data_IF_327948760995
#
_entry.id   IF_327948760995
#
_cell.length_a   1.000
_cell.length_b   1.000
_cell.length_c   1.000
_cell.angle_alpha   90.00
_cell.angle_beta   90.00
_cell.angle_gamma   90.00
#
_symmetry.space_group_name_H-M   'P 1'
#
loop_
_entity.id
_entity.type
_entity.pdbx_description
1 polymer ?
#
# COMPACT_ATOMS: atom_id res chain seq x y z
N UNK A 1 -25.48 -1.15 2.06
CA UNK A 1 -24.60 0.15 2.85
C UNK A 1 -24.74 0.30 4.08
N UNK A 2 -23.87 0.30 5.15
CA UNK A 2 -23.43 1.11 6.04
C UNK A 2 -23.42 2.07 6.79
N UNK A 3 -23.52 2.68 7.46
CA UNK A 3 -23.25 4.61 7.96
C UNK A 3 -22.86 3.95 9.22
N UNK A 4 -20.93 4.44 8.67
CA UNK A 4 -19.90 4.35 9.89
C UNK A 4 -20.26 5.24 10.83
N UNK A 5 -19.89 5.63 12.14
CA UNK A 5 -19.69 6.35 13.48
C UNK A 5 -19.31 6.47 14.45
N UNK A 6 -18.97 7.30 14.55
CA UNK A 6 -17.71 7.67 15.59
C UNK A 6 -18.53 8.64 16.67
N UNK A 7 -17.57 8.41 17.82
CA UNK A 7 -18.56 8.94 19.02
C UNK A 7 -17.69 10.58 19.57
N UNK A 8 -18.63 11.13 20.03
CA UNK A 8 -18.00 12.45 20.39
C UNK A 8 -16.72 12.67 20.19
N UNK A 9 -15.74 12.22 21.08
CA UNK A 9 -14.51 11.62 21.37
C UNK A 9 -13.62 11.62 20.30
N UNK A 10 -14.05 11.24 18.62
CA UNK A 10 -13.39 10.80 17.75
C UNK A 10 -13.74 9.41 17.67
N UNK A 11 -13.53 8.77 18.44
CA UNK A 11 -13.25 7.14 18.89
C UNK A 11 -14.12 6.53 17.49
N UNK A 12 -13.68 5.52 16.49
CA UNK A 12 -14.79 4.74 15.79
C UNK A 12 -15.87 4.06 16.70
N UNK A 13 -16.83 3.67 16.58
CA UNK A 13 -17.85 2.77 16.90
C UNK A 13 -18.25 1.94 15.93
N UNK A 14 -19.03 0.72 16.04
CA UNK A 14 -19.59 -0.31 15.20
C UNK A 14 -20.50 0.42 14.24
N UNK A 15 -20.60 0.33 12.97
CA UNK A 15 -21.81 0.70 11.97
C UNK A 15 -22.76 0.33 12.34
N UNK A 16 -23.81 1.41 12.08
CA UNK A 16 -25.55 1.38 11.76
C UNK A 16 -26.07 1.27 10.39
N UNK A 17 -27.34 0.96 10.86
CA UNK A 17 -27.95 1.00 9.15
C UNK A 17 -28.37 2.52 8.73
N UNK A 18 -28.53 2.37 7.63
CA UNK A 18 -28.90 4.01 7.20
C UNK A 18 -30.40 4.25 7.68
N UNK A 19 -31.27 3.37 8.21
CA UNK A 19 -32.63 4.27 8.48
C UNK A 19 -32.45 4.62 10.17
N UNK A 20 -31.54 4.17 11.00
CA UNK A 20 -31.57 4.41 12.15
C UNK A 20 -30.30 6.06 12.09
N UNK A 21 -29.24 5.92 11.29
CA UNK A 21 -28.22 7.16 11.15
C UNK A 21 -29.23 8.37 10.71
N UNK A 22 -30.46 8.02 9.78
CA UNK A 22 -31.32 9.33 9.04
C UNK A 22 -32.10 9.65 10.36
N UNK A 23 -32.37 8.64 11.35
CA UNK A 23 -33.30 9.10 12.46
C UNK A 23 -32.45 10.25 13.28
N UNK A 24 -31.35 9.91 13.54
CA UNK A 24 -29.79 10.49 14.45
C UNK A 24 -29.87 11.98 13.64
N UNK A 25 -29.62 12.08 12.84
CA UNK A 25 -29.58 13.12 11.55
C UNK A 25 -30.87 14.04 11.68
N UNK A 26 -31.91 13.72 11.86
CA UNK A 26 -32.81 14.38 11.70
C UNK A 26 -33.44 14.97 13.41
N UNK A 27 -32.93 14.15 14.60
CA UNK A 27 -33.03 14.71 15.32
C UNK A 27 -32.21 15.58 15.88
N UNK A 28 -30.89 15.79 15.07
CA UNK A 28 -30.07 16.70 15.51
C UNK A 28 -29.18 15.88 16.42
N UNK A 29 -28.67 14.49 16.30
CA UNK A 29 -28.18 14.07 17.52
C UNK A 29 -26.72 13.58 16.89
N UNK A 30 -26.53 13.66 15.57
CA UNK A 30 -25.27 13.10 15.02
C UNK A 30 -25.05 14.23 13.86
N UNK A 31 -24.11 14.78 14.04
CA UNK A 31 -23.42 15.71 12.68
C UNK A 31 -22.88 14.55 11.73
N UNK A 32 -22.83 15.00 9.91
CA UNK A 32 -22.14 13.82 9.19
C UNK A 32 -20.37 14.77 9.20
N UNK A 33 -19.85 13.75 9.14
CA UNK A 33 -18.15 14.01 9.64
C UNK A 33 -17.62 13.51 8.39
N UNK A 34 -17.72 12.98 7.41
CA UNK A 34 -16.99 12.39 6.04
C UNK A 34 -18.44 12.12 5.14
N UNK A 35 -18.41 12.29 3.63
CA UNK A 35 -19.43 11.84 2.88
C UNK A 35 -18.98 10.37 2.20
N UNK A 36 -17.19 9.81 2.13
CA UNK A 36 -17.29 8.40 1.32
C UNK A 36 -16.09 8.15 2.38
N UNK A 37 -15.88 7.27 3.14
CA UNK A 37 -17.06 6.73 3.26
C UNK A 37 -18.30 6.86 4.29
N UNK A 38 -19.57 7.07 4.15
CA UNK A 38 -20.27 8.04 4.86
C UNK A 38 -20.58 7.54 6.37
N UNK A 39 -19.77 8.96 6.93
CA UNK A 39 -19.63 8.70 8.47
C UNK A 39 -20.00 10.11 9.16
N UNK A 40 -21.10 9.25 10.46
CA UNK A 40 -21.35 10.28 11.50
C UNK A 40 -20.85 10.72 13.02
N UNK A 41 -21.14 11.46 13.43
CA UNK A 41 -20.34 11.69 14.51
C UNK A 41 -21.38 12.14 15.84
N UNK A 42 -21.24 11.09 16.50
CA UNK A 42 -22.37 11.42 17.85
C UNK A 42 -22.21 12.39 18.34
N UNK A 43 -23.33 13.40 18.92
CA UNK A 43 -23.10 14.67 19.85
C UNK A 43 -23.39 14.40 21.20
N UNK A 44 -23.21 13.39 21.86
CA UNK A 44 -23.76 12.76 23.22
C UNK A 44 -22.96 12.09 23.57
N UNK A 45 -22.16 11.54 24.90
CA UNK A 45 -21.09 10.65 25.34
C UNK A 45 -22.26 9.04 25.37
N UNK A 46 -21.40 8.26 25.17
CA UNK A 46 -21.48 6.87 24.91
C UNK A 46 -20.49 5.92 25.44
N UNK A 47 -21.15 4.77 25.70
CA UNK A 47 -20.43 3.37 26.30
C UNK A 47 -19.76 3.15 25.05
N UNK A 48 -18.56 2.77 24.93
CA UNK A 48 -17.64 2.26 23.83
C UNK A 48 -17.51 1.16 23.44
N UNK A 49 -18.56 0.58 23.42
CA UNK A 49 -18.94 -0.84 23.35
C UNK A 49 -18.82 -1.57 21.79
N UNK A 50 -17.46 -1.87 21.78
CA UNK A 50 -17.22 -1.78 20.12
C UNK A 50 -16.97 -3.36 20.57
N UNK A 51 -16.78 -3.99 18.88
CA UNK A 51 -16.57 -5.62 18.41
C UNK A 51 -15.36 -5.57 18.08
N UNK A 52 -14.48 -6.72 18.23
CA UNK A 52 -13.40 -7.09 17.53
C UNK A 52 -13.40 -6.66 15.85
N UNK A 53 -12.40 -5.91 15.27
CA UNK A 53 -12.57 -5.87 13.75
C UNK A 53 -11.29 -6.19 13.11
N UNK A 54 -11.31 -7.22 12.48
CA UNK A 54 -10.06 -7.66 11.94
C UNK A 54 -10.11 -6.74 10.15
N UNK A 55 -8.46 -6.51 10.11
CA UNK A 55 -8.28 -5.71 8.50
C UNK A 55 -7.51 -6.44 7.92
N UNK A 56 -7.77 -7.14 7.17
CA UNK A 56 -6.64 -7.92 5.90
C UNK A 56 -6.52 -7.01 4.60
N UNK A 57 -5.06 -7.21 4.75
CA UNK A 57 -4.57 -6.32 3.51
C UNK A 57 -3.71 -7.37 2.69
N UNK A 58 -4.16 -6.98 1.35
CA UNK A 58 -3.44 -7.81 -0.07
C UNK A 58 -2.44 -6.90 -0.76
N UNK A 59 -1.32 -6.40 -0.10
CA UNK A 59 -0.36 -5.24 -1.08
C UNK A 59 -0.01 -5.90 -2.00
N UNK A 60 -0.70 -5.19 -3.27
CA UNK A 60 0.44 -4.81 -4.97
C UNK A 60 0.99 -3.85 -5.26
N UNK A 61 1.39 -3.94 -6.52
CA UNK A 61 2.11 -2.89 -6.91
C UNK A 61 1.57 -1.81 -7.61
N UNK A 62 0.14 -1.98 -7.94
CA UNK A 62 -0.66 -1.30 -8.95
C UNK A 62 -2.21 -1.03 -8.47
N UNK A 63 -2.40 -2.49 -7.34
CA UNK A 63 -3.49 -2.19 -6.59
C UNK A 63 -3.27 -3.40 -4.82
N UNK A 64 -3.83 -3.31 -3.87
CA UNK A 64 -3.90 -3.43 -2.84
C UNK A 64 -5.85 -3.48 -2.08
N UNK A 65 -5.62 -4.98 -2.32
CA UNK A 65 -7.03 -4.95 -1.60
C UNK A 65 -7.09 -4.78 -0.20
N UNK A 66 -8.03 -4.41 0.79
CA UNK A 66 -8.47 -4.59 1.79
C UNK A 66 -10.05 -4.87 2.40
N UNK A 67 -10.26 -5.87 3.10
CA UNK A 67 -11.45 -6.71 3.93
C UNK A 67 -11.24 -6.23 5.69
N UNK A 68 -12.48 -5.57 5.93
CA UNK A 68 -12.65 -5.08 7.51
C UNK A 68 -13.44 -6.41 7.75
N UNK A 69 -13.52 -6.91 9.02
CA UNK A 69 -14.02 -8.29 8.87
C UNK A 69 -15.02 -8.24 10.65
N UNK A 70 -16.24 -8.46 10.92
CA UNK A 70 -16.31 -8.64 12.42
C UNK A 70 -17.46 -8.86 12.37
N UNK A 71 -17.48 -10.21 13.77
CA UNK A 71 -18.96 -10.89 13.75
C UNK A 71 -19.00 -11.51 12.26
N UNK A 72 -18.31 -12.43 11.82
CA UNK A 72 -19.12 -13.05 10.93
C UNK A 72 -19.25 -12.37 9.11
N UNK A 73 -19.18 -10.85 9.95
CA UNK A 73 -19.55 -9.97 8.24
C UNK A 73 -18.59 -8.73 7.92
N UNK A 74 -18.88 -8.68 6.32
CA UNK A 74 -17.85 -7.61 5.89
C UNK A 74 -18.41 -6.56 6.54
N UNK A 75 -17.60 -5.85 7.13
CA UNK A 75 -17.94 -4.06 7.25
C UNK A 75 -17.75 -3.32 5.99
N UNK A 76 -16.34 -3.38 5.89
CA UNK A 76 -15.71 -2.46 4.85
C UNK A 76 -15.01 -3.44 3.90
N UNK A 77 -15.14 -2.94 2.50
CA UNK A 77 -14.30 -3.82 1.72
C UNK A 77 -13.72 -2.94 0.28
N UNK A 78 -12.49 -3.36 0.27
CA UNK A 78 -12.18 -1.74 -1.32
C UNK A 78 -10.91 -2.21 -1.84
N UNK A 79 -10.56 -1.55 -2.97
CA UNK A 79 -9.55 -1.35 -3.90
C UNK A 79 -8.66 -0.47 -3.39
N UNK A 80 -7.33 -0.21 -3.19
CA UNK A 80 -6.76 0.87 -3.25
C UNK A 80 -5.67 0.74 -5.05
N UNK A 81 -6.45 1.71 -5.41
CA UNK A 81 -5.50 1.78 -6.57
C UNK A 81 -4.34 2.83 -6.85
N UNK A 82 -3.03 2.52 -6.69
CA UNK A 82 -2.12 3.01 -6.18
C UNK A 82 -1.56 4.03 -7.88
N UNK A 83 -0.90 4.65 -7.51
CA UNK A 83 -0.46 5.80 -8.82
C UNK A 83 0.96 5.31 -9.07
N UNK A 84 1.01 4.88 -10.06
CA UNK A 84 1.54 4.45 -11.46
C UNK A 84 2.48 5.45 -12.04
N UNK A 85 2.20 6.86 -11.84
CA UNK A 85 3.02 7.95 -12.70
C UNK A 85 4.31 8.72 -11.89
N UNK A 86 4.58 7.93 -10.76
CA UNK A 86 5.73 8.42 -9.69
C UNK A 86 7.14 7.67 -10.43
N UNK A 87 7.12 6.46 -11.21
CA UNK A 87 8.14 6.43 -11.82
C UNK A 87 8.38 7.39 -13.06
N UNK A 88 7.36 7.62 -14.02
CA UNK A 88 7.52 7.94 -15.18
C UNK A 88 8.05 9.66 -14.81
N UNK A 89 7.44 10.22 -13.65
CA UNK A 89 7.72 11.67 -13.25
C UNK A 89 9.15 11.65 -12.74
N UNK A 90 9.83 10.46 -12.08
CA UNK A 90 10.93 10.58 -11.57
C UNK A 90 12.54 10.05 -13.27
N UNK A 91 11.68 9.72 -13.95
CA UNK A 91 12.73 9.33 -15.35
C UNK A 91 12.38 10.35 -15.88
N UNK A 92 11.59 11.38 -16.12
CA UNK A 92 11.49 12.55 -16.94
C UNK A 92 12.28 13.92 -16.21
N UNK A 93 12.39 13.83 -14.81
CA UNK A 93 13.10 14.60 -13.98
C UNK A 93 14.99 14.10 -14.23
N UNK A 94 14.67 12.98 -14.30
CA UNK A 94 16.28 12.06 -14.61
C UNK A 94 16.35 12.76 -15.87
N UNK A 95 16.20 12.75 -16.99
CA UNK A 95 15.72 13.52 -18.33
C UNK A 95 16.58 14.46 -18.21
N UNK A 96 15.32 15.66 -17.75
CA UNK A 96 16.00 16.60 -17.57
C UNK A 96 16.86 17.34 -17.16
N UNK A 97 18.06 16.72 -16.15
CA UNK A 97 19.24 16.83 -15.76
C UNK A 97 19.90 16.45 -16.34
N UNK A 98 19.82 14.90 -17.12
CA UNK A 98 21.20 14.70 -18.26
C UNK A 98 21.24 16.02 -19.45
N UNK A 99 19.90 16.15 -20.14
CA UNK A 99 19.45 17.45 -21.12
C UNK A 99 20.10 18.94 -20.62
N UNK A 100 20.34 19.08 -19.15
CA UNK A 100 20.84 20.49 -19.04
C UNK A 100 22.12 20.33 -18.82
N UNK A 101 22.48 18.88 -18.40
CA UNK A 101 24.11 19.03 -18.90
C UNK A 101 24.83 18.95 -20.10
N UNK A 102 24.16 18.42 -21.06
CA UNK A 102 24.59 17.82 -22.64
C UNK A 102 24.57 19.59 -23.31
N UNK A 103 23.69 20.43 -22.59
CA UNK A 103 23.65 22.06 -23.36
C UNK A 103 25.17 22.98 -22.12
N UNK A 104 25.30 22.34 -21.19
CA UNK A 104 26.74 23.25 -20.27
C UNK A 104 27.85 22.67 -20.32
N UNK A 105 28.23 22.55 -21.65
CA UNK A 105 29.68 21.89 -22.08
C UNK A 105 31.22 22.12 -21.00
N UNK A 106 30.95 23.10 -20.30
CA UNK A 106 31.47 23.86 -19.18
C UNK A 106 31.29 22.79 -17.85
N UNK A 107 30.70 22.51 -17.46
CA UNK A 107 30.05 22.13 -15.89
C UNK A 107 30.13 20.61 -15.99
N UNK A 108 31.13 20.29 -15.25
CA UNK A 108 31.39 18.92 -14.53
C UNK A 108 30.35 18.18 -14.14
N UNK A 109 30.57 16.95 -13.73
CA UNK A 109 29.54 15.93 -13.58
C UNK A 109 29.68 16.13 -11.56
N UNK A 110 28.71 16.41 -10.67
CA UNK A 110 28.74 16.88 -9.41
C UNK A 110 28.45 15.24 -8.73
N UNK A 111 29.50 14.04 -8.70
CA UNK A 111 28.53 12.42 -8.48
C UNK A 111 28.24 12.17 -6.90
N UNK A 112 29.19 13.66 -6.70
CA UNK A 112 29.23 13.44 -5.17
C UNK A 112 28.04 14.59 -4.75
N UNK A 113 27.23 15.08 -4.89
CA UNK A 113 26.15 16.14 -4.91
C UNK A 113 24.72 14.81 -4.34
N UNK A 114 25.14 13.94 -4.27
CA UNK A 114 24.03 12.59 -4.18
C UNK A 114 23.79 12.20 -2.55
N UNK A 115 24.47 12.83 -2.01
CA UNK A 115 24.11 12.44 -0.79
C UNK A 115 22.56 12.07 0.04
N UNK A 116 21.82 12.65 -0.56
CA UNK A 116 20.27 12.34 -0.45
C UNK A 116 19.45 11.20 -0.92
N UNK A 117 20.27 10.61 -2.55
CA UNK A 117 20.48 9.50 -2.50
C UNK A 117 21.24 8.40 -2.67
N UNK A 118 21.95 8.59 -1.56
CA UNK A 118 23.10 7.60 -1.00
C UNK A 118 22.74 7.17 0.20
N UNK A 119 21.65 8.10 0.92
CA UNK A 119 21.15 7.96 2.44
C UNK A 119 21.36 6.64 3.02
N UNK A 120 21.56 6.24 3.91
CA UNK A 120 21.08 4.71 4.39
C UNK A 120 19.35 4.93 4.82
N UNK A 121 18.78 3.43 4.66
CA UNK A 121 17.44 3.20 5.05
C UNK A 121 16.94 4.08 3.80
N UNK A 122 17.00 4.71 2.43
CA UNK A 122 15.74 5.35 1.59
C UNK A 122 15.19 4.34 1.12
N UNK A 123 14.11 4.60 1.23
CA UNK A 123 13.17 3.95 0.14
C UNK A 123 13.30 4.94 -0.97
N UNK A 124 12.99 4.27 -2.03
CA UNK A 124 12.39 4.34 -3.13
C UNK A 124 11.51 5.30 -3.55
N UNK A 125 11.37 6.08 -3.92
CA UNK A 125 9.69 7.45 -3.87
C UNK A 125 8.81 6.55 -4.19
N UNK A 126 8.89 5.72 -4.91
CA UNK A 126 7.54 4.89 -5.75
C UNK A 126 6.72 3.81 -5.00
N UNK A 127 7.98 3.44 -4.02
CA UNK A 127 7.88 2.06 -3.06
C UNK A 127 7.38 2.75 -1.78
N UNK A 128 7.87 3.81 -0.83
CA UNK A 128 7.51 4.59 -0.47
C UNK A 128 5.83 5.33 -0.21
N UNK A 129 5.89 5.59 -1.85
CA UNK A 129 4.42 6.35 -2.30
C UNK A 129 3.19 4.86 -1.86
N UNK A 130 3.48 4.36 -2.66
CA UNK A 130 2.66 3.25 -2.61
C UNK A 130 2.60 2.19 -1.22
N UNK A 131 3.50 2.32 -0.22
CA UNK A 131 3.38 1.99 1.41
C UNK A 131 2.33 3.05 2.07
N UNK A 132 2.77 4.83 1.72
CA UNK A 132 2.19 5.48 2.51
C UNK A 132 0.59 5.61 1.95
N UNK A 133 0.24 5.34 0.78
CA UNK A 133 -1.05 5.30 0.23
C UNK A 133 -1.82 4.21 1.25
N UNK A 134 -1.11 2.89 1.42
CA UNK A 134 -1.93 2.37 2.43
C UNK A 134 -1.93 2.53 3.22
N UNK A 135 -0.97 3.16 4.04
CA UNK A 135 -0.90 3.59 5.35
C UNK A 135 -2.53 5.03 5.62
N UNK A 136 -2.48 5.70 5.05
CA UNK A 136 -2.99 6.83 4.94
C UNK A 136 -4.18 6.60 4.59
N UNK A 137 -4.80 5.50 4.06
CA UNK A 137 -6.00 4.66 3.75
C UNK A 137 -6.59 3.81 5.18
N UNK A 138 -5.74 3.15 5.64
CA UNK A 138 -6.14 2.51 6.82
C UNK A 138 -5.96 3.46 8.10
N UNK A 139 -5.57 4.54 8.52
CA UNK A 139 -5.54 5.49 8.91
C UNK A 139 -7.36 6.49 9.39
N UNK A 140 -7.56 6.29 7.79
CA UNK A 140 -9.39 6.54 7.32
C UNK A 140 -9.87 5.64 7.46
N UNK A 141 -9.82 4.56 8.03
CA UNK A 141 -11.06 3.49 8.17
C UNK A 141 -11.58 3.88 9.53
N UNK A 142 -13.13 4.04 9.22
CA UNK A 142 -14.20 4.25 10.02
C UNK A 142 -14.54 3.28 10.86
N UNK A 143 -13.67 2.66 11.46
CA UNK A 143 -13.75 1.43 12.20
C UNK A 143 -12.83 1.18 13.25
N UNK A 144 -13.40 0.26 14.15
CA UNK A 144 -12.71 0.43 15.51
C UNK A 144 -11.85 -1.04 15.26
N UNK A 145 -10.90 -1.00 14.43
CA UNK A 145 -9.79 -2.09 14.28
C UNK A 145 -9.15 -2.54 15.72
N UNK A 146 -9.38 -4.28 15.73
CA UNK A 146 -8.23 -4.91 16.67
C UNK A 146 -7.12 -5.52 16.13
N UNK A 147 -6.89 -5.82 14.37
CA UNK A 147 -6.27 -6.51 14.48
C UNK A 147 -5.82 -6.02 12.87
N UNK A 148 -4.43 -5.54 12.51
CA UNK A 148 -4.33 -5.60 11.15
C UNK A 148 -3.80 -6.94 10.42
N UNK A 149 -3.78 -8.01 9.18
CA UNK A 149 -3.17 -8.91 8.88
C UNK A 149 -2.98 -8.72 7.63
N UNK A 150 -1.54 -9.11 7.31
CA UNK A 150 -1.14 -8.70 5.86
C UNK A 150 -0.62 -10.04 5.14
N UNK A 151 -0.07 -10.40 3.99
CA UNK A 151 0.20 -11.71 3.38
C UNK A 151 1.54 -10.72 3.38
N UNK A 152 2.76 -11.86 3.99
CA UNK A 152 3.81 -11.66 4.39
C UNK A 152 4.60 -12.72 3.05
N UNK A 153 5.64 -12.32 2.20
CA UNK A 153 6.27 -13.01 1.57
C UNK A 153 7.10 -13.99 2.22
N UNK A 154 7.22 -13.94 3.56
CA UNK A 154 7.97 -14.97 4.23
C UNK A 154 7.31 -16.46 4.19
N UNK A 155 7.37 -17.26 2.61
CA UNK A 155 7.31 -18.50 3.18
C UNK A 155 8.28 -19.19 4.95
N UNK A 156 7.47 -19.48 5.33
CA UNK A 156 7.93 -20.13 6.43
C UNK A 156 8.16 -21.68 6.02
N UNK A 157 9.29 -21.66 5.83
CA UNK A 157 10.39 -22.37 4.86
C UNK A 157 10.66 -23.48 5.99
N UNK A 158 10.63 -23.01 7.14
CA UNK A 158 10.75 -24.19 8.92
C UNK A 158 9.72 -25.16 8.73
N UNK A 159 8.72 -24.69 8.72
CA UNK A 159 7.65 -25.27 8.31
C UNK A 159 7.26 -26.69 7.33
N UNK A 160 7.84 -26.01 6.40
CA UNK A 160 7.73 -27.01 4.97
C UNK A 160 8.93 -28.19 5.15
N UNK A 161 9.28 -28.23 6.02
CA UNK A 161 10.27 -29.33 6.10
C UNK A 161 10.23 -29.34 7.61
N UNK A 162 9.60 -29.11 8.32
CA UNK A 162 9.21 -29.78 9.64
C UNK A 162 7.75 -29.19 10.09
N UNK A 163 6.08 -30.34 9.96
CA UNK A 163 5.10 -29.84 10.35
C UNK A 163 4.95 -29.23 11.70
N UNK A 164 5.81 -30.08 12.92
CA UNK A 164 5.40 -29.90 14.31
C UNK A 164 6.16 -28.43 15.02
N UNK A 165 6.70 -27.79 13.99
CA UNK A 165 7.75 -26.48 14.93
C UNK A 165 6.77 -25.72 15.51
N UNK A 166 6.63 -25.50 16.46
CA UNK A 166 6.07 -24.44 17.42
C UNK A 166 7.02 -22.96 17.69
N UNK A 167 6.29 -22.48 17.64
CA UNK A 167 7.01 -20.78 18.02
C UNK A 167 7.40 -19.88 18.91
N UNK A 168 8.63 -20.54 19.05
CA UNK A 168 9.35 -19.87 20.34
C UNK A 168 10.64 -20.13 19.91
N UNK A 169 11.27 -20.35 18.64
CA UNK A 169 12.55 -20.58 18.28
C UNK A 169 13.01 -19.33 17.46
N UNK A 170 11.59 -18.38 17.36
CA UNK A 170 12.61 -17.31 16.75
C UNK A 170 13.25 -16.44 17.06
N UNK A 171 13.97 -16.73 18.60
CA UNK A 171 14.43 -15.40 18.76
C UNK A 171 16.25 -15.82 19.49
N UNK A 172 16.45 -16.15 17.86
CA UNK A 172 18.58 -16.49 18.62
C UNK A 172 18.88 -15.83 17.40
N UNK A 173 19.53 -14.68 17.50
CA UNK A 173 20.21 -13.90 16.57
C UNK A 173 21.46 -14.20 16.97
N UNK A 174 21.99 -14.73 15.42
CA UNK A 174 23.46 -14.90 15.29
C UNK A 174 23.49 -15.41 14.13
N UNK A 175 22.51 -15.54 12.93
CA UNK A 175 22.48 -16.12 11.73
C UNK A 175 22.11 -15.35 10.80
N UNK A 176 22.74 -15.15 9.39
CA UNK A 176 22.25 -14.38 8.27
C UNK A 176 20.50 -14.26 7.93
N UNK A 177 20.78 -12.54 7.89
CA UNK A 177 19.22 -11.86 7.46
C UNK A 177 18.21 -12.76 6.96
N UNK A 178 17.29 -12.85 7.69
CA UNK A 178 16.21 -14.24 7.77
C UNK A 178 15.67 -13.77 5.89
N UNK A 179 15.88 -12.25 6.20
CA UNK A 179 14.85 -11.78 4.83
C UNK A 179 16.24 -11.97 3.15
N UNK A 180 17.42 -11.70 3.82
CA UNK A 180 18.47 -12.05 2.10
C UNK A 180 18.14 -13.40 2.13
N UNK A 181 18.39 -14.95 3.10
CA UNK A 181 17.48 -16.18 3.16
C UNK A 181 16.63 -16.50 2.14
N UNK A 182 15.76 -15.82 2.87
CA UNK A 182 14.36 -15.79 1.93
C UNK A 182 14.65 -15.77 0.89
N UNK A 183 14.70 -14.41 -0.02
CA UNK A 183 15.08 -13.34 -0.95
C UNK A 183 16.05 -14.86 -1.94
N UNK A 184 17.06 -15.32 -1.32
CA UNK A 184 17.77 -16.18 -2.53
C UNK A 184 17.20 -17.21 -2.43
N UNK A 185 16.51 -18.02 -1.74
CA UNK A 185 15.64 -19.16 -1.58
C UNK A 185 14.28 -18.99 -3.14
N UNK A 186 14.02 -18.02 -2.85
CA UNK A 186 12.84 -17.38 -3.56
C UNK A 186 13.28 -17.04 -5.22
N UNK A 187 15.08 -16.66 -5.35
CA UNK A 187 15.48 -16.57 -6.43
C UNK A 187 15.64 -17.96 -7.19
N UNK A 188 15.85 -18.60 -6.52
CA UNK A 188 16.54 -20.15 -6.73
C UNK A 188 15.32 -21.24 -7.26
N UNK A 189 14.38 -20.36 -6.81
CA UNK A 189 13.07 -21.20 -6.97
C UNK A 189 12.53 -22.15 -6.14
N UNK A 190 13.35 -22.14 -4.98
CA UNK A 190 13.11 -22.53 -3.84
C UNK A 190 13.76 -24.36 -4.71
N UNK A 191 14.58 -24.64 -5.33
CA UNK A 191 15.60 -25.47 -5.42
C UNK A 191 16.81 -25.35 -5.41
N UNK A 192 17.45 -26.28 -5.34
CA UNK A 192 18.58 -26.80 -5.06
C UNK A 192 19.41 -26.47 -6.34
N UNK A 193 20.32 -25.45 -6.41
CA UNK A 193 21.09 -24.95 -7.68
C UNK A 193 22.21 -25.88 -8.34
N UNK A 194 22.49 -26.43 -7.17
CA UNK A 194 23.70 -27.92 -7.75
C UNK A 194 23.39 -29.41 -7.94
N UNK A 195 21.60 -29.39 -7.33
CA UNK A 195 21.64 -30.96 -7.93
C UNK A 195 20.03 -31.01 -8.44
N UNK A 196 19.03 -29.68 -8.44
CA UNK A 196 17.85 -29.29 -8.45
C UNK A 196 16.52 -29.94 -7.70
N UNK A 197 17.45 -30.55 -6.50
CA UNK A 197 15.99 -31.19 -5.59
C UNK A 197 15.49 -29.85 -5.18
N UNK A 198 14.00 -30.34 -5.19
CA UNK A 198 12.88 -29.23 -3.84
C UNK A 198 12.35 -30.37 -2.99
N UNK A 199 11.78 -29.39 -2.07
CA UNK A 199 10.85 -30.02 -1.05
C UNK A 199 11.52 -30.42 -0.40
N UNK A 200 13.02 -30.10 -0.24
CA UNK A 200 14.28 -30.37 0.90
C UNK A 200 14.81 -29.59 1.71
N UNK A 201 15.14 -30.18 2.71
CA UNK A 201 16.24 -28.51 3.62
C UNK A 201 16.85 -27.87 2.61
N UNK A 202 16.30 -26.68 2.70
CA UNK A 202 17.10 -25.44 2.00
C UNK A 202 18.01 -25.06 2.46
N UNK A 203 19.24 -24.43 2.41
CA UNK A 203 20.21 -23.15 2.87
C UNK A 203 20.42 -22.29 1.98
N UNK A 204 20.53 -20.92 2.27
CA UNK A 204 21.57 -19.61 1.48
C UNK A 204 23.08 -20.36 1.67
N UNK A 205 24.14 -20.89 1.11
CA UNK A 205 25.46 -20.54 1.03
C UNK A 205 25.81 -19.33 0.23
N UNK A 206 27.09 -19.22 1.38
CA UNK A 206 27.96 -17.70 0.86
C UNK A 206 28.74 -18.27 -0.38
N UNK A 207 28.65 -17.85 -1.34
CA UNK A 207 29.92 -17.97 -2.85
C UNK A 207 30.89 -17.65 -2.09
N UNK A 208 31.34 -16.42 -1.67
CA UNK A 208 32.80 -16.00 -0.86
C UNK A 208 32.36 -16.72 -0.07
N UNK A 209 32.86 -17.70 1.14
CA UNK A 209 32.97 -17.78 3.16
C UNK A 209 32.92 -16.29 3.40
N UNK A 210 32.32 -16.00 4.15
CA UNK A 210 32.55 -14.78 5.55
C UNK A 210 33.56 -14.83 6.00
N UNK A 211 34.43 -15.89 6.20
CA UNK A 211 35.53 -16.08 6.68
C UNK A 211 36.87 -15.69 6.07
N UNK A 212 36.10 -15.40 4.75
CA UNK A 212 37.34 -14.89 3.42
C UNK A 212 36.93 -13.71 3.15
N UNK A 213 36.03 -12.53 4.04
CA UNK A 213 35.71 -11.38 3.84
C UNK A 213 34.21 -11.24 2.68
N UNK A 214 33.24 -12.39 2.76
CA UNK A 214 32.31 -12.65 2.03
C UNK A 214 31.11 -11.66 2.61
N UNK A 215 30.36 -11.00 2.19
CA UNK A 215 29.34 -10.23 2.14
C UNK A 215 28.06 -10.62 2.55
N UNK A 216 27.15 -10.43 3.44
CA UNK A 216 25.58 -10.92 3.17
C UNK A 216 24.68 -10.29 2.33
N UNK A 217 24.68 -10.88 0.93
CA UNK A 217 24.29 -10.00 -0.26
C UNK A 217 23.76 -11.17 -0.83
N UNK A 218 22.19 -11.28 -1.57
CA UNK A 218 22.13 -11.98 -2.38
C UNK A 218 22.91 -12.58 -3.25
N UNK A 219 23.53 -11.54 -3.72
CA UNK A 219 24.60 -12.05 -5.13
C UNK A 219 25.95 -12.93 -4.25
N UNK A 220 26.37 -12.90 -2.84
CA UNK A 220 27.07 -13.81 -2.64
C UNK A 220 26.54 -15.46 -1.82
N UNK A 221 25.31 -15.09 -2.03
CA UNK A 221 24.45 -15.98 -1.53
C UNK A 221 23.62 -17.22 -2.74
N UNK A 222 23.31 -18.23 -2.11
CA UNK A 222 23.12 -19.64 -3.17
C UNK A 222 22.36 -20.74 -2.91
N UNK A 223 21.11 -21.02 -3.15
CA UNK A 223 20.32 -22.09 -2.41
C UNK A 223 20.90 -23.58 -2.73
N UNK A 224 21.49 -23.86 -1.55
CA UNK A 224 21.91 -25.21 -1.45
C UNK A 224 20.89 -26.19 -0.41
N UNK A 225 20.52 -27.79 -0.68
CA UNK A 225 20.31 -29.13 -0.13
C UNK A 225 21.48 -28.76 1.07
N UNK A 226 21.22 -29.54 2.13
CA UNK A 226 22.02 -29.59 3.23
C UNK A 226 23.04 -30.88 2.56
N UNK A 227 22.95 -32.04 1.67
CA UNK A 227 23.85 -32.74 1.57
C UNK A 227 25.12 -31.68 0.20
N UNK A 228 23.99 -30.73 -0.69
CA UNK A 228 25.01 -30.63 -1.50
C UNK A 228 25.99 -29.14 -0.65
N UNK A 229 25.04 -28.51 0.33
CA UNK A 229 26.02 -27.35 1.41
C UNK A 229 27.55 -27.64 2.20
N UNK A 230 26.99 -29.32 2.48
CA UNK A 230 28.33 -30.05 3.13
C UNK A 230 29.71 -30.31 2.24
N UNK A 231 29.00 -30.66 0.83
CA UNK A 231 29.73 -31.25 -0.67
C UNK A 231 31.06 -30.07 -0.40
N UNK A 232 30.30 -28.97 -0.91
CA UNK A 232 30.75 -27.68 -0.94
C UNK A 232 31.93 -27.27 -0.22
N UNK A 233 31.49 -27.10 1.39
CA UNK A 233 32.27 -26.47 2.49
C UNK A 233 33.52 -28.40 2.31
N UNK A 234 33.28 -29.51 1.74
CA UNK A 234 33.97 -30.46 1.33
C UNK A 234 35.26 -29.79 0.65
N UNK A 235 34.84 -29.05 -0.63
CA UNK A 235 35.75 -29.09 -1.86
C UNK A 235 35.50 -30.27 -2.75
N UNK A 236 33.94 -30.65 -2.59
CA UNK A 236 33.54 -32.12 -3.61
C UNK A 236 32.41 -31.29 -4.47
N UNK A 237 32.73 -30.26 -4.28
CA UNK A 237 31.39 -29.46 -5.69
C UNK A 237 32.21 -27.99 -5.85
N UNK A 238 32.07 -27.77 -6.83
CA UNK A 238 32.81 -26.24 -7.44
C UNK A 238 31.36 -25.65 -7.97
N UNK A 239 31.10 -24.51 -7.76
CA UNK A 239 29.84 -23.83 -7.77
C UNK A 239 30.76 -22.68 -9.11
N UNK A 240 30.04 -23.80 -10.14
CA UNK A 240 30.05 -22.29 -11.47
C UNK A 240 29.17 -21.67 -11.96
N UNK A 241 28.82 -20.74 -10.71
CA UNK A 241 27.77 -19.60 -10.72
C UNK A 241 28.06 -18.49 -10.62
N UNK A 242 28.34 -17.45 -11.74
CA UNK A 242 28.00 -16.33 -11.80
C UNK A 242 26.74 -15.76 -10.84
N UNK A 243 26.89 -15.28 -9.62
CA UNK A 243 26.01 -14.67 -9.02
C UNK A 243 25.00 -13.97 -9.43
N UNK A 244 23.72 -13.99 -9.65
CA UNK A 244 22.78 -13.31 -10.68
C UNK A 244 22.85 -11.73 -10.89
N UNK A 245 22.91 -11.28 -12.01
CA UNK A 245 23.03 -9.78 -12.36
C UNK A 245 23.19 -8.63 -10.76
N UNK A 246 23.54 -7.96 -10.49
CA UNK A 246 22.80 -7.56 -9.11
C UNK A 246 21.77 -6.27 -9.29
N UNK A 247 20.89 -6.36 -10.62
CA UNK A 247 19.91 -5.63 -10.79
C UNK A 247 18.40 -6.31 -10.31
N UNK A 248 18.40 -7.65 -9.93
CA UNK A 248 17.47 -8.69 -9.64
C UNK A 248 17.14 -8.79 -8.20
N UNK A 249 18.78 -8.53 -7.61
CA UNK A 249 18.55 -8.63 -6.23
C UNK A 249 18.21 -7.22 -4.96
N UNK A 250 18.76 -6.15 -6.10
CA UNK A 250 18.44 -4.52 -5.63
C UNK A 250 16.76 -4.68 -5.84
N UNK A 251 15.89 -4.99 -6.37
CA UNK A 251 14.55 -5.37 -6.83
C UNK A 251 14.16 -6.13 -5.47
N UNK A 252 14.43 -7.01 -4.84
CA UNK A 252 14.28 -7.62 -4.12
C UNK A 252 14.02 -7.21 -2.31
N UNK A 253 15.67 -6.75 -2.33
CA UNK A 253 15.98 -5.54 -0.94
C UNK A 253 15.26 -4.87 -1.05
N UNK A 254 14.62 -3.97 -2.40
CA UNK A 254 14.15 -2.73 -2.20
C UNK A 254 12.47 -3.60 -2.06
N UNK A 255 11.59 -4.12 -2.35
CA UNK A 255 10.41 -4.39 -2.07
C UNK A 255 10.40 -4.94 -0.90
N UNK A 256 11.09 -5.93 0.32
CA UNK A 256 11.44 -6.05 1.17
C UNK A 256 11.42 -4.51 2.14
N UNK A 257 11.78 -3.68 2.27
CA UNK A 257 12.19 -2.70 2.52
C UNK A 257 10.81 -1.93 2.67
N UNK A 258 10.28 -1.81 1.52
CA UNK A 258 9.03 -1.22 1.38
C UNK A 258 7.94 -1.73 1.87
N UNK A 259 7.78 -2.79 2.45
CA UNK A 259 7.07 -4.00 3.51
C UNK A 259 7.36 -4.21 4.65
N UNK A 260 8.84 -3.64 5.32
CA UNK A 260 9.24 -3.18 6.78
C UNK A 260 8.61 -2.18 7.01
N UNK A 261 9.01 -0.96 5.72
CA UNK A 261 7.95 -0.05 6.33
C UNK A 261 6.70 0.45 6.65
N UNK A 262 6.36 -0.52 6.09
CA UNK A 262 4.48 -0.81 5.76
C UNK A 262 4.13 -1.83 6.85
N UNK A 263 4.79 -2.61 7.54
CA UNK A 263 4.55 -3.32 8.90
C UNK A 263 4.81 -2.44 9.72
N UNK A 264 5.88 -1.56 10.17
CA UNK A 264 6.22 -0.68 11.21
C UNK A 264 5.06 0.28 11.27
N UNK A 265 4.57 0.83 10.45
CA UNK A 265 3.56 1.82 9.91
C UNK A 265 2.15 1.05 10.67
N UNK A 266 1.85 -0.14 10.30
CA UNK A 266 0.16 -0.39 10.91
C UNK A 266 0.39 -1.72 12.20
N UNK A 267 1.47 -1.60 12.43
CA UNK A 267 1.79 -2.49 13.73
C UNK A 267 1.34 -0.97 15.06
N UNK A 268 1.73 0.33 14.00
CA UNK A 268 1.16 1.27 15.33
C UNK A 268 -0.65 1.75 15.23
N UNK A 269 -0.96 1.29 14.12
CA UNK A 269 -2.65 1.53 14.12
C UNK A 269 -3.14 -0.10 15.04
N UNK A 270 -2.53 -0.92 14.52
CA UNK A 270 -3.62 -2.02 15.67
C UNK A 270 -2.47 -3.15 15.36
N UNK A 271 -1.98 -4.04 16.41
CA UNK A 271 -1.96 -5.49 16.18
C UNK A 271 -0.92 -6.30 15.19
N UNK A 272 -0.24 -6.45 14.62
CA UNK A 272 -0.12 -7.02 13.21
C UNK A 272 0.20 -8.32 13.44
N UNK A 273 -0.53 -8.86 12.26
CA UNK A 273 -0.52 -10.80 12.37
C UNK A 273 -0.05 -11.07 10.66
N UNK A 274 0.96 -12.09 10.25
CA UNK A 274 0.91 -12.37 8.96
C UNK A 274 0.43 -13.55 8.50
N UNK A 275 0.28 -13.65 7.32
CA UNK A 275 -0.38 -15.32 6.83
C UNK A 275 0.42 -15.19 5.59
N UNK A 276 0.68 -16.50 5.13
CA UNK A 276 1.12 -17.20 4.30
C UNK A 276 0.51 -16.90 2.98
N UNK A 277 1.13 -16.73 1.88
CA UNK A 277 0.54 -16.36 0.59
C UNK A 277 0.09 -17.74 -0.23
N UNK A 278 0.22 -18.73 0.07
CA UNK A 278 0.04 -20.45 0.16
C UNK A 278 -1.72 -20.46 0.57
N UNK A 279 -1.67 -20.05 1.76
CA UNK A 279 -2.39 -20.54 2.86
C UNK A 279 -4.35 -19.58 2.36
N UNK A 280 -3.80 -18.28 2.09
CA UNK A 280 -4.73 -17.30 1.12
C UNK A 280 -5.47 -18.09 0.22
N UNK A 281 -4.61 -18.57 -0.95
CA UNK A 281 -5.30 -19.39 -2.17
C UNK A 281 -5.86 -20.47 -2.14
N UNK A 282 -5.37 -21.47 -1.35
CA UNK A 282 -6.55 -22.49 -0.60
C UNK A 282 -7.11 -21.80 -0.25
N UNK A 283 -7.62 -21.40 0.68
CA UNK A 283 -9.34 -20.90 1.16
C UNK A 283 -9.60 -20.14 0.49
N UNK A 284 -9.04 -19.20 -0.50
CA UNK A 284 -10.01 -18.64 -1.65
C UNK A 284 -10.63 -19.69 -2.71
N UNK A 285 -9.80 -20.75 -2.41
CA UNK A 285 -10.22 -22.18 -3.90
C UNK A 285 -11.57 -22.87 -2.82
N UNK A 286 -11.19 -23.09 -1.65
CA UNK A 286 -12.16 -24.10 -0.69
C UNK A 286 -13.35 -23.31 -1.05
N UNK A 287 -13.63 -21.96 -0.70
CA UNK A 287 -14.84 -21.22 -0.75
C UNK A 287 -15.22 -20.97 -2.08
N UNK A 288 -14.47 -21.22 -3.37
CA UNK A 288 -14.63 -20.83 -4.75
C UNK A 288 -14.90 -19.73 -4.88
N UNK A 289 -14.32 -18.73 -4.15
CA UNK A 289 -14.62 -17.36 -4.25
C UNK A 289 -13.22 -16.79 -5.34
N UNK A 290 -13.77 -16.13 -6.29
CA UNK A 290 -13.50 -14.71 -7.47
C UNK A 290 -11.67 -14.54 -7.19
N UNK A 291 -10.99 -14.56 -8.19
CA UNK A 291 -9.77 -13.82 -8.04
C UNK A 291 -9.48 -12.27 -8.23
N UNK A 292 -9.58 -11.38 -7.13
CA UNK A 292 -9.75 -10.48 -6.83
C UNK A 292 -8.89 -9.65 -5.38
N UNK A 293 -8.55 -8.66 -5.51
CA UNK A 293 -7.72 -8.15 -5.01
C UNK A 293 -8.44 -8.52 -3.39
N UNK A 294 -9.62 -7.74 -3.36
CA UNK A 294 -10.81 -7.57 -2.07
C UNK A 294 -10.85 -8.81 -1.39
N UNK A 295 -11.46 -10.06 -2.54
CA UNK A 295 -11.44 -11.69 -2.05
C UNK A 295 -10.36 -11.53 -1.45
N UNK A 296 -9.19 -11.29 -1.58
CA UNK A 296 -7.44 -12.04 -1.13
C UNK A 296 -7.24 -11.54 0.08
N UNK A 297 -7.92 -9.94 0.29
CA UNK A 297 -7.97 -9.39 1.32
C UNK A 297 -8.82 -10.26 2.49
N UNK A 298 -9.91 -10.69 1.65
CA UNK A 298 -10.90 -11.32 2.76
C UNK A 298 -10.52 -12.70 3.73
N UNK A 299 -9.90 -13.38 2.26
CA UNK A 299 -9.27 -14.49 2.88
C UNK A 299 -7.96 -14.22 3.94
N UNK A 300 -7.52 -13.15 3.59
CA UNK A 300 -6.43 -12.61 4.85
C UNK A 300 -6.63 -12.09 5.87
N UNK A 301 -7.74 -11.70 6.13
CA UNK A 301 -8.90 -11.51 7.54
C UNK A 301 -9.19 -12.04 8.27
N UNK A 302 -9.39 -13.70 7.77
CA UNK A 302 -10.42 -14.50 7.92
C UNK A 302 -9.37 -15.97 8.38
N UNK A 303 -8.50 -16.17 7.70
CA UNK A 303 -6.91 -17.04 8.09
C UNK A 303 -6.85 -17.22 9.62
N UNK A 304 -6.30 -16.23 10.36
CA UNK A 304 -5.79 -16.05 11.81
C UNK A 304 -6.95 -16.36 12.43
N UNK A 305 -8.24 -16.31 12.43
CA UNK A 305 -9.17 -15.87 13.42
C UNK A 305 -9.73 -17.30 13.14
N UNK A 306 -9.89 -18.05 14.37
CA UNK A 306 -10.71 -18.81 14.78
C UNK A 306 -11.86 -19.38 14.28
N UNK A 307 -12.69 -18.10 13.27
CA UNK A 307 -13.67 -18.12 12.75
C UNK A 307 -13.81 -19.23 11.59
N UNK A 308 -14.14 -20.51 12.24
CA UNK A 308 -14.57 -21.31 11.45
C UNK A 308 -15.72 -21.31 10.50
N UNK A 309 -16.11 -20.03 10.93
CA UNK A 309 -17.60 -19.67 10.09
C UNK A 309 -17.58 -19.18 8.82
N UNK A 310 -18.11 -19.61 7.60
CA UNK A 310 -18.39 -19.57 6.70
C UNK A 310 -19.24 -17.83 6.29
N UNK A 311 -18.08 -16.88 6.01
CA UNK A 311 -18.32 -15.52 5.62
C UNK A 311 -18.78 -15.46 4.49
N UNK A 312 -20.20 -15.17 3.82
CA UNK A 312 -20.43 -14.84 2.76
C UNK A 312 -19.88 -13.61 1.75
N UNK A 313 -19.17 -14.05 0.77
CA UNK A 313 -18.62 -12.60 -0.01
C UNK A 313 -19.84 -11.70 -0.61
N UNK A 314 -19.88 -10.51 -0.35
CA UNK A 314 -20.34 -9.83 -0.48
C UNK A 314 -19.87 -8.04 -0.95
N UNK A 315 -20.34 -7.66 -1.89
CA UNK A 315 -20.00 -6.30 -1.84
C UNK A 315 -20.71 -4.96 -1.74
N UNK A 316 -21.51 -4.79 -0.29
CA UNK A 316 -22.34 -3.63 -0.24
C UNK A 316 -21.80 -2.76 0.13
N UNK A 317 -20.84 -2.54 1.13
CA UNK A 317 -19.95 -1.49 1.62
C UNK A 317 -18.83 -2.01 0.61
N UNK A 318 -18.08 -1.90 -0.56
CA UNK A 318 -17.51 -1.56 -1.52
C UNK A 318 -16.94 -0.35 -1.93
N UNK A 319 -15.26 -0.18 -1.56
CA UNK A 319 -14.98 1.67 -1.88
C UNK A 319 -13.84 1.12 -2.88
N UNK A 320 -14.03 1.59 -4.26
CA UNK A 320 -12.70 1.91 -5.39
C UNK A 320 -11.73 3.60 -4.46
N UNK A 321 -10.75 3.56 -4.41
CA UNK A 321 -10.12 4.13 -3.32
C UNK A 321 -8.96 4.87 -4.33
N UNK A 322 -8.79 5.83 -4.72
CA UNK A 322 -7.88 6.29 -5.47
C UNK A 322 -7.23 7.87 -4.96
N UNK A 323 -5.88 8.37 -5.30
CA UNK A 323 -5.12 9.03 -4.87
C UNK A 323 -5.03 10.54 -5.58
N UNK A 324 -5.36 12.14 -4.95
CA UNK A 324 -5.23 12.87 -5.83
C UNK A 324 -4.00 13.66 -5.35
N UNK A 325 -3.28 14.18 -5.76
CA UNK A 325 -1.95 15.34 -5.60
C UNK A 325 -2.57 16.45 -5.51
N UNK A 326 -2.66 17.27 -4.07
CA UNK A 326 -2.86 18.25 -3.54
C UNK A 326 -2.80 19.58 -4.75
N UNK A 327 -0.77 19.54 -5.07
CA UNK A 327 -0.62 20.87 -5.69
C UNK A 327 0.65 19.90 -7.18
N UNK A 328 0.86 20.86 -8.07
CA UNK A 328 1.84 20.29 -8.85
C UNK A 328 2.93 21.31 -8.52
N UNK A 329 4.42 20.55 -7.63
CA UNK A 329 5.33 21.40 -7.44
C UNK A 329 6.21 21.68 -8.73
N UNK A 330 5.64 22.42 -10.05
CA UNK A 330 6.28 22.51 -10.68
C UNK A 330 6.44 24.12 -11.15
N UNK A 331 7.43 24.53 -10.93
CA UNK A 331 7.61 25.96 -11.12
C UNK A 331 8.09 26.69 -12.21
N UNK A 332 8.24 25.94 -13.12
CA UNK A 332 7.98 26.07 -14.63
C UNK A 332 7.63 24.95 -15.51
N UNK A 333 7.40 25.60 -16.84
CA UNK A 333 7.22 24.37 -18.23
C UNK A 333 8.37 23.61 -18.56
N UNK A 334 8.14 22.02 -18.47
CA UNK A 334 9.33 21.09 -18.72
C UNK A 334 10.04 21.96 -19.93
N UNK A 335 9.55 22.01 -20.78
CA UNK A 335 10.49 22.61 -22.43
C UNK A 335 10.36 24.42 -22.14
N UNK A 336 11.30 25.09 -22.56
CA UNK A 336 11.35 26.53 -22.89
C UNK A 336 10.27 26.80 -24.25
N UNK A 337 9.38 27.63 -24.22
CA UNK A 337 8.85 28.53 -25.27
C UNK A 337 9.73 29.23 -25.96
N UNK A 338 9.51 29.08 -27.00
CA UNK A 338 9.89 29.86 -28.73
C UNK A 338 10.51 31.23 -28.23
N UNK A 339 11.05 31.66 -27.86
CA UNK A 339 11.41 33.47 -27.97
C UNK A 339 11.20 33.47 -26.51
N UNK A 340 10.67 32.94 -25.54
CA UNK A 340 10.18 33.48 -24.32
C UNK A 340 11.14 32.57 -22.95
N UNK A 341 11.77 31.31 -23.38
CA UNK A 341 12.20 30.75 -22.61
C UNK A 341 11.53 29.79 -21.69
N UNK A 342 12.03 29.96 -20.26
CA UNK A 342 11.34 28.80 -19.67
C UNK A 342 10.09 29.58 -18.67
N UNK A 343 8.78 29.43 -19.58
CA UNK A 343 7.44 30.12 -18.58
C UNK A 343 7.39 29.57 -17.49
N UNK A 344 7.31 30.42 -16.17
CA UNK A 344 6.21 29.58 -14.97
C UNK A 344 5.22 29.00 -14.72
N UNK A 345 5.08 28.18 -14.42
CA UNK A 345 3.75 27.26 -14.37
C UNK A 345 2.95 28.00 -13.12
N UNK A 346 1.48 28.56 -14.49
CA UNK A 346 0.45 28.71 -13.31
C UNK A 346 -0.38 27.83 -13.10
N UNK A 347 -0.47 27.70 -11.79
CA UNK A 347 -1.87 26.94 -11.42
C UNK A 347 -3.11 27.97 -10.40
N UNK A 348 -4.02 27.58 -10.74
CA UNK A 348 -5.14 28.47 -9.95
C UNK A 348 -4.98 27.43 -8.74
N UNK A 349 -4.56 27.79 -7.21
CA UNK A 349 -4.56 27.16 -5.83
C UNK A 349 -5.26 27.45 -5.18
N UNK A 350 -6.41 28.37 -5.69
CA UNK A 350 -7.57 28.64 -4.68
C UNK A 350 -8.42 29.41 -5.81
N UNK A 351 -9.88 29.51 -5.37
CA UNK A 351 -10.30 30.46 -5.80
C UNK A 351 -11.90 30.64 -4.98
N UNK A 352 -12.12 31.89 -4.35
CA UNK A 352 -12.87 31.80 -3.24
C UNK A 352 -13.27 30.79 -2.10
N UNK A 353 -11.67 30.87 -1.47
CA UNK A 353 -11.70 29.51 -0.52
C UNK A 353 -11.96 28.30 -0.88
N UNK A 354 -12.37 27.78 -2.48
CA UNK A 354 -12.12 26.80 -2.82
C UNK A 354 -10.68 26.25 -3.48
N UNK A 355 -10.07 24.95 -2.77
CA UNK A 355 -9.43 24.28 -3.36
C UNK A 355 -9.37 22.61 -4.40
N UNK A 356 -8.36 22.77 -4.95
CA UNK A 356 -8.17 21.55 -5.26
C UNK A 356 -8.23 20.12 -4.62
N UNK A 357 -9.34 19.36 -4.98
CA UNK A 357 -9.99 17.79 -4.21
C UNK A 357 -10.27 18.16 -3.04
N UNK A 358 -11.06 19.96 -2.87
CA UNK A 358 -12.38 19.83 -2.20
C UNK A 358 -13.66 19.79 -2.19
N UNK A 359 -14.24 18.83 -1.46
CA UNK A 359 -15.96 18.37 -1.78
C UNK A 359 -16.87 19.66 -1.92
N UNK A 360 -17.56 19.60 -2.77
CA UNK A 360 -18.37 20.86 -2.75
C UNK A 360 -20.39 20.19 -2.99
N UNK A 361 -20.94 20.67 -2.83
CA UNK A 361 -22.24 20.50 -3.47
C UNK A 361 -22.55 21.69 -4.17
N UNK A 362 -22.87 21.35 -5.25
CA UNK A 362 -23.09 21.98 -6.97
C UNK A 362 -24.88 22.11 -7.15
N UNK A 363 -25.02 23.59 -7.25
CA UNK A 363 -26.41 23.61 -7.09
C UNK A 363 -27.37 22.95 -6.65
N UNK A 364 -27.24 22.65 -4.72
CA UNK A 364 -27.99 22.23 -4.29
C UNK A 364 -28.24 20.56 -4.17
N UNK A 365 -28.38 20.34 -5.27
CA UNK A 365 -28.08 18.29 -5.92
C UNK A 365 -26.77 17.73 -5.63
N UNK A 366 -26.03 18.45 -6.30
CA UNK A 366 -25.06 17.44 -6.48
C UNK A 366 -23.25 17.70 -6.00
N UNK A 367 -22.88 15.80 -5.23
CA UNK A 367 -21.70 16.15 -4.23
C UNK A 367 -20.70 16.09 -5.70
N UNK A 368 -20.00 16.96 -5.79
CA UNK A 368 -19.08 16.69 -6.18
C UNK A 368 -17.22 17.41 -5.99
N UNK A 369 -16.22 16.81 -6.44
CA UNK A 369 -15.06 17.11 -6.10
C UNK A 369 -14.43 18.04 -7.18
N UNK A 370 -13.56 19.00 -6.79
CA UNK A 370 -13.16 19.57 -7.74
C UNK A 370 -11.72 19.50 -8.18
N UNK A 371 -11.60 19.16 -9.37
CA UNK A 371 -10.77 18.43 -10.14
C UNK A 371 -9.68 19.27 -10.33
N UNK A 372 -9.86 20.42 -10.99
CA UNK A 372 -8.93 22.03 -11.03
C UNK A 372 -9.64 23.30 -11.05
N UNK A 373 -9.11 24.58 -10.74
CA UNK A 373 -9.78 25.51 -11.16
C UNK A 373 -9.70 26.00 -12.26
N UNK A 374 -10.02 26.56 -13.68
CA UNK A 374 -10.02 27.26 -14.69
C UNK A 374 -9.78 28.39 -14.84
N UNK A 375 -8.85 29.15 -15.96
CA UNK A 375 -8.41 30.95 -15.49
C UNK A 375 -9.98 31.81 -15.69
N UNK A 376 -10.91 31.02 -16.31
CA UNK A 376 -11.83 32.00 -16.29
C UNK A 376 -12.86 32.04 -14.92
N UNK A 377 -12.01 31.43 -13.79
CA UNK A 377 -12.63 31.93 -12.88
C UNK A 377 -13.91 30.41 -12.26
N UNK A 378 -13.36 29.30 -12.26
CA UNK A 378 -14.18 27.74 -12.48
C UNK A 378 -14.04 27.22 -11.81
N UNK A 379 -15.04 26.38 -11.09
CA UNK A 379 -14.01 25.07 -10.36
C UNK A 379 -14.77 24.00 -11.54
N UNK A 380 -14.09 23.36 -11.89
CA UNK A 380 -14.22 21.78 -12.90
C UNK A 380 -14.53 20.52 -11.81
N UNK A 381 -15.17 19.80 -12.69
CA UNK A 381 -15.25 18.25 -11.99
C UNK A 381 -15.21 17.50 -12.75
N UNK A 382 -15.29 16.17 -12.61
CA UNK A 382 -15.59 15.29 -13.43
C UNK A 382 -16.52 15.16 -14.04
N UNK A 383 -16.61 14.68 -15.57
CA UNK A 383 -17.59 14.73 -16.20
C UNK A 383 -18.57 13.23 -16.05
N UNK A 384 -19.46 13.83 -15.79
CA UNK A 384 -20.70 12.49 -15.62
C UNK A 384 -21.94 13.37 -16.15
N UNK A 385 -22.55 12.15 -17.32
CA UNK A 385 -23.57 12.79 -18.08
C UNK A 385 -24.66 12.71 -16.59
N UNK A 386 -25.36 13.93 -17.30
CA UNK A 386 -26.69 14.97 -16.42
C UNK A 386 -26.03 15.69 -15.14
N UNK A 387 -24.68 15.62 -15.32
CA UNK A 387 -24.43 16.28 -13.96
C UNK A 387 -23.45 17.60 -14.93
N UNK A 388 -23.20 18.90 -14.00
CA UNK A 388 -22.40 19.62 -14.27
C UNK A 388 -21.04 19.54 -14.31
N UNK A 389 -20.39 19.53 -15.23
CA UNK A 389 -18.79 19.39 -16.22
C UNK A 389 -17.93 20.66 -14.90
N UNK A 390 -18.39 21.88 -14.70
CA UNK A 390 -18.10 23.01 -13.79
C UNK A 390 -19.19 23.55 -13.32
N UNK A 391 -18.62 24.62 -12.50
CA UNK A 391 -19.73 25.66 -11.95
C UNK A 391 -19.29 27.00 -11.29
N UNK A 392 -19.90 28.13 -10.89
CA UNK A 392 -19.08 28.97 -10.63
C UNK A 392 -18.85 28.95 -9.11
N UNK A 393 -18.43 29.30 -8.34
CA UNK A 393 -18.14 29.29 -6.72
C UNK A 393 -19.21 29.58 -6.37
N UNK A 394 -19.94 30.77 -6.57
CA UNK A 394 -21.29 31.15 -5.89
C UNK A 394 -22.57 30.00 -6.08
N UNK A 395 -21.90 28.78 -7.21
CA UNK A 395 -23.73 27.94 -7.17
C UNK A 395 -22.86 26.48 -6.19
N UNK A 396 -21.75 26.99 -5.65
CA UNK A 396 -20.78 25.57 -4.59
C UNK A 396 -21.33 25.73 -3.19
N UNK A 397 -21.58 24.50 -2.83
CA UNK A 397 -21.16 25.36 -1.21
C UNK A 397 -20.31 23.94 -0.86
N UNK A 398 -19.35 24.40 0.18
CA UNK A 398 -18.17 23.79 0.30
C UNK A 398 -18.93 22.58 1.77
N UNK A 399 -18.28 21.44 1.44
CA UNK A 399 -18.74 20.28 2.17
C UNK A 399 -17.15 19.93 2.57
N UNK A 400 -16.52 19.49 2.22
CA UNK A 400 -14.82 18.90 2.57
C UNK A 400 -14.00 19.60 1.98
N UNK A 401 -12.58 20.21 2.97
CA UNK A 401 -11.36 20.81 1.98
C UNK A 401 -10.19 19.93 1.59
N UNK A 402 -9.50 19.91 0.58
CA UNK A 402 -8.34 19.46 0.05
C UNK A 402 -8.28 17.65 -0.04
N UNK A 403 -9.46 17.61 -0.12
CA UNK A 403 -8.96 15.77 0.42
C UNK A 403 -7.96 14.97 -0.69
N UNK A 404 -7.53 13.91 -0.38
CA UNK A 404 -6.40 13.76 -1.32
C UNK A 404 -6.69 12.30 -1.26
N UNK A 405 -7.26 11.41 -0.47
CA UNK A 405 -7.41 9.96 -0.66
C UNK A 405 -8.48 10.55 -0.73
N UNK A 406 -9.49 9.42 -2.36
CA UNK A 406 -10.68 9.68 -2.71
C UNK A 406 -11.25 7.98 -2.33
N UNK A 407 -12.61 8.07 -1.53
CA UNK A 407 -13.20 6.68 -1.54
C UNK A 407 -14.30 7.24 -2.26
N UNK A 408 -14.29 6.22 -3.71
CA UNK A 408 -15.36 6.30 -4.47
C UNK A 408 -16.06 4.85 -4.09
N UNK A 409 -17.83 4.71 -3.30
CA UNK A 409 -18.68 4.26 -3.32
C UNK A 409 -18.93 3.20 -4.66
N UNK A 410 -18.75 1.82 -4.88
CA UNK A 410 -19.54 1.16 -6.10
C UNK A 410 -20.28 0.23 -5.78
N UNK A 411 -21.50 0.30 -6.50
CA UNK A 411 -22.45 0.01 -6.36
C UNK A 411 -22.37 -1.67 -7.59
#
# INVERSE_FOLDING_TARGET
MLVYVINKNGNPLMPCKPAKARKLLRDEKAKIVNQSPFTIKLQWDCEENVQPITLGIDKGSHHTGLCNVGNGKILLSGIINHRTDIKDKMTARRGNRCQRRTRKWYRPKRFLNRATSKRSGRLPPSLFANADEVIRVVRQIPLPLSSCVVEDVQVDIARLNNPDLTGTEYQQSNRLDENLRIATLMRDKYQCVSCGKKKVQLQAHHLVPQSQGGKDTIKNLITLCQQCHKKVHQGQITLEVDGVSGFKDQIAQRTMQGKTYLYQALSQVAPLLSVFGYQTSIRRKSLSLPKEHDVDALCIATLNNQINQLIEYHRDNFYTIKFRPRQTRRRYHDLPRKGKGRVPYQVNAELDGFRKGSLVRVKDKWTKQINSIYSNGRLAFARVKGEPGSARPSDCQLLLRGQTVVWNYSV
#
